data_IF_187009640621
#
_entry.id   IF_187009640621
#
_cell.length_a   1.000
_cell.length_b   1.000
_cell.length_c   1.000
_cell.angle_alpha   90.00
_cell.angle_beta   90.00
_cell.angle_gamma   90.00
#
_symmetry.space_group_name_H-M   'P 1'
#
loop_
_entity.id
_entity.type
_entity.pdbx_description
1 polymer ?
#
# COMPACT_ATOMS: atom_id res chain seq x y z
N UNK A 1 7.68 29.06 17.53
CA UNK A 1 8.74 28.98 18.75
C UNK A 1 10.10 29.78 18.19
N UNK A 2 10.53 30.52 18.75
CA UNK A 2 11.92 31.75 18.77
C UNK A 2 12.60 30.72 19.76
N UNK A 3 14.04 30.63 19.27
CA UNK A 3 15.19 30.03 20.24
C UNK A 3 15.75 30.75 20.68
N UNK A 4 16.61 30.86 21.65
CA UNK A 4 17.36 31.47 23.12
C UNK A 4 17.64 32.88 22.10
N UNK A 5 18.47 32.96 20.70
CA UNK A 5 18.88 33.89 20.71
C UNK A 5 17.76 34.88 19.27
N UNK A 6 16.70 34.63 19.41
CA UNK A 6 15.70 35.08 18.74
C UNK A 6 15.34 34.82 17.70
N UNK A 7 16.07 33.54 16.92
CA UNK A 7 16.23 33.10 15.89
C UNK A 7 15.14 32.12 15.42
N UNK A 8 14.47 31.54 14.54
CA UNK A 8 13.63 30.56 14.16
C UNK A 8 14.15 29.00 14.53
N UNK A 9 13.68 28.53 15.50
CA UNK A 9 14.10 26.92 15.55
C UNK A 9 14.00 26.15 14.40
N UNK A 10 15.02 25.64 13.99
CA UNK A 10 14.87 24.87 12.59
C UNK A 10 13.54 23.68 12.56
N UNK A 11 12.89 24.21 11.81
CA UNK A 11 11.20 22.57 11.74
C UNK A 11 11.94 21.68 10.25
N UNK A 12 12.00 20.81 10.90
CA UNK A 12 11.93 18.92 9.54
C UNK A 12 10.41 19.18 9.81
N UNK A 13 9.52 18.63 9.49
CA UNK A 13 8.15 18.48 9.00
C UNK A 13 8.38 17.35 7.89
N UNK A 14 8.16 16.16 7.63
CA UNK A 14 7.88 14.90 7.00
C UNK A 14 6.55 14.84 7.39
N UNK A 15 5.79 14.94 6.04
CA UNK A 15 4.45 14.80 6.26
C UNK A 15 3.37 13.62 5.39
N UNK A 16 4.36 12.67 4.69
CA UNK A 16 3.99 11.82 3.89
C UNK A 16 4.99 11.30 2.85
N UNK A 17 4.69 10.14 2.27
CA UNK A 17 4.98 9.85 0.91
C UNK A 17 4.69 8.85 -0.21
N UNK A 18 5.08 8.96 -1.37
CA UNK A 18 4.38 8.20 -2.89
C UNK A 18 5.23 7.33 -3.19
N UNK A 19 5.91 6.24 -2.01
CA UNK A 19 7.13 5.06 -2.22
C UNK A 19 6.74 4.42 -3.21
N UNK A 20 7.42 4.28 -4.57
CA UNK A 20 7.56 3.10 -5.57
C UNK A 20 8.52 2.02 -5.21
N UNK A 21 8.54 0.91 -5.74
CA UNK A 21 9.36 -0.14 -5.82
C UNK A 21 8.66 -0.13 -7.43
N UNK A 22 9.97 -0.67 -8.06
CA UNK A 22 10.02 -0.92 -9.50
C UNK A 22 10.62 -2.40 -9.73
N UNK A 23 10.20 -2.97 -10.47
CA UNK A 23 10.94 -4.43 -10.15
C UNK A 23 10.41 -5.12 -11.65
N UNK A 24 11.42 -5.22 -12.24
CA UNK A 24 11.86 -5.43 -13.67
C UNK A 24 12.01 -7.05 -13.83
N UNK A 25 11.66 -7.57 -14.69
CA UNK A 25 12.05 -9.14 -15.32
C UNK A 25 12.89 -9.95 -14.70
N UNK A 26 14.24 -9.37 -14.62
CA UNK A 26 15.17 -10.25 -13.73
C UNK A 26 15.24 -10.56 -11.87
N UNK A 27 14.24 -9.49 -11.57
CA UNK A 27 13.89 -9.85 -9.86
C UNK A 27 13.54 -11.17 -10.02
N UNK A 28 13.89 -11.43 -8.48
CA UNK A 28 13.66 -13.21 -8.00
C UNK A 28 11.78 -12.35 -7.53
N UNK A 29 10.66 -13.48 -7.92
CA UNK A 29 9.34 -12.89 -7.57
C UNK A 29 8.89 -13.24 -6.21
N UNK A 30 9.37 -14.53 -5.66
CA UNK A 30 9.40 -14.81 -4.05
C UNK A 30 9.91 -13.54 -3.45
N UNK A 31 11.19 -13.14 -3.54
CA UNK A 31 11.79 -11.94 -2.84
C UNK A 31 10.70 -10.36 -2.90
N UNK A 32 10.73 -10.40 -4.33
CA UNK A 32 9.73 -9.28 -4.38
C UNK A 32 8.44 -9.39 -3.53
N UNK A 33 7.80 -10.32 -3.62
CA UNK A 33 6.27 -10.93 -2.88
C UNK A 33 6.55 -10.39 -0.99
N UNK A 34 7.53 -10.87 -0.77
CA UNK A 34 7.97 -11.12 0.87
C UNK A 34 8.24 -9.09 1.02
N UNK A 35 9.04 -8.76 0.43
CA UNK A 35 10.02 -7.06 0.43
C UNK A 35 8.04 -5.95 0.83
N UNK A 36 7.32 -6.81 -0.60
CA UNK A 36 6.18 -6.15 -1.07
C UNK A 36 5.36 -6.08 0.65
N UNK A 37 4.83 -7.47 0.70
CA UNK A 37 4.25 -7.74 1.93
C UNK A 37 4.67 -6.65 2.98
N UNK A 38 6.23 -6.72 3.49
CA UNK A 38 6.27 -6.21 4.47
C UNK A 38 6.45 -4.86 4.27
N UNK A 39 6.53 -4.26 3.33
CA UNK A 39 6.79 -2.45 3.14
C UNK A 39 5.37 -1.95 3.05
N UNK A 40 4.15 -2.42 2.29
CA UNK A 40 2.95 -1.75 1.81
C UNK A 40 2.22 -2.26 3.31
N UNK A 41 2.04 -3.40 3.84
CA UNK A 41 1.30 -3.91 4.47
C UNK A 41 1.77 -3.97 6.50
N UNK A 42 2.90 -4.19 6.61
CA UNK A 42 3.30 -3.54 7.81
C UNK A 42 2.48 -2.48 8.89
N UNK A 43 2.15 -2.37 9.69
CA UNK A 43 1.67 -1.52 10.83
C UNK A 43 0.63 -0.70 10.17
N UNK A 44 -0.20 -1.62 8.87
CA UNK A 44 -0.93 -1.42 8.69
C UNK A 44 -1.04 -0.36 7.61
N UNK A 45 0.08 -0.02 6.81
CA UNK A 45 0.59 0.47 5.74
C UNK A 45 0.75 2.09 6.37
N UNK A 46 0.99 2.59 7.57
CA UNK A 46 0.62 3.17 8.36
C UNK A 46 2.43 3.89 8.55
N UNK A 47 2.79 3.95 8.10
CA UNK A 47 4.78 4.20 7.97
C UNK A 47 5.13 5.44 6.83
N UNK A 48 5.55 6.60 6.99
CA UNK A 48 6.04 7.36 5.79
C UNK A 48 6.88 7.04 4.65
N UNK A 49 7.72 5.32 4.98
CA UNK A 49 8.11 4.62 4.12
C UNK A 49 7.39 3.61 3.17
N UNK A 50 6.12 3.29 3.97
CA UNK A 50 5.39 2.46 2.97
C UNK A 50 5.21 2.49 1.86
N UNK A 51 5.50 1.40 1.11
CA UNK A 51 5.20 1.08 0.14
C UNK A 51 3.69 1.32 -0.84
N UNK A 52 3.56 2.26 -1.86
CA UNK A 52 2.46 2.66 -2.09
C UNK A 52 1.66 2.67 -3.42
N UNK A 53 3.27 2.16 -4.30
CA UNK A 53 3.15 2.04 -6.13
C UNK A 53 3.96 1.19 -6.03
N UNK A 54 3.76 -0.04 -6.65
CA UNK A 54 4.22 -1.44 -6.98
C UNK A 54 4.67 -0.81 -8.66
N UNK A 55 5.71 -0.57 -9.19
CA UNK A 55 5.83 -0.97 -10.69
C UNK A 55 6.18 -2.19 -11.53
N UNK A 56 5.46 -3.07 -12.03
CA UNK A 56 5.95 -4.55 -12.46
C UNK A 56 6.31 -4.12 -14.26
N UNK A 57 7.23 -4.49 -14.40
CA UNK A 57 7.27 -5.29 -15.94
C UNK A 57 6.41 -6.01 -16.55
N UNK A 58 5.97 -5.96 -17.60
CA UNK A 58 4.54 -6.54 -18.03
C UNK A 58 4.80 -8.02 -18.06
N UNK A 59 6.28 -8.33 -18.65
CA UNK A 59 6.99 -9.91 -18.61
C UNK A 59 6.71 -10.78 -17.22
N UNK A 60 7.20 -10.22 -16.37
CA UNK A 60 7.18 -10.47 -15.03
C UNK A 60 5.52 -10.75 -14.27
N UNK A 61 4.78 -9.57 -14.67
CA UNK A 61 3.74 -8.96 -13.76
C UNK A 61 2.57 -9.80 -13.69
N UNK A 62 2.28 -10.93 -14.34
CA UNK A 62 0.83 -11.85 -13.89
C UNK A 62 1.33 -12.57 -13.06
N UNK A 63 2.63 -13.41 -13.13
CA UNK A 63 3.62 -14.30 -12.21
C UNK A 63 3.53 -13.39 -10.49
N UNK A 64 3.97 -12.41 -10.58
CA UNK A 64 4.19 -11.86 -9.07
C UNK A 64 3.14 -11.32 -8.81
N UNK A 65 2.00 -11.29 -9.42
CA UNK A 65 0.60 -10.96 -8.75
C UNK A 65 -0.14 -11.65 -8.45
N UNK A 66 0.19 -13.33 -9.02
CA UNK A 66 -0.48 -13.74 -9.07
C UNK A 66 0.19 -14.92 -7.38
N UNK A 67 1.64 -14.70 -6.98
CA UNK A 67 2.41 -15.34 -5.71
C UNK A 67 1.45 -13.86 -4.93
N UNK A 68 1.33 -12.57 -4.91
CA UNK A 68 1.48 -11.62 -4.07
C UNK A 68 -0.05 -11.66 -3.57
N UNK A 69 -1.16 -12.24 -4.80
CA UNK A 69 -2.03 -12.65 -4.42
C UNK A 69 -2.56 -13.63 -3.02
N UNK A 70 -2.04 -14.27 -3.51
CA UNK A 70 -2.04 -15.69 -2.71
C UNK A 70 -1.61 -15.43 -1.57
N UNK A 71 -0.52 -14.75 -1.81
CA UNK A 71 0.05 -14.97 0.13
C UNK A 71 -0.20 -13.41 0.88
N UNK A 72 -1.39 -12.56 0.04
CA UNK A 72 -1.67 -11.55 0.56
C UNK A 72 -3.37 -12.55 1.27
N UNK A 73 -3.96 -13.07 0.64
CA UNK A 73 -5.35 -13.82 1.36
C UNK A 73 -4.62 -15.18 2.42
N UNK A 74 -3.67 -15.46 2.68
CA UNK A 74 -2.87 -15.43 4.13
C UNK A 74 -2.76 -15.00 5.22
N UNK A 75 -2.50 -13.35 4.79
CA UNK A 75 -2.57 -12.16 6.28
C UNK A 75 -3.75 -12.12 7.19
N UNK A 76 -3.58 -12.20 7.99
CA UNK A 76 -4.70 -12.04 9.26
C UNK A 76 -4.86 -10.79 9.90
N UNK A 77 -5.76 -10.47 9.30
CA UNK A 77 -6.28 -8.90 10.29
C UNK A 77 -6.78 -9.29 11.83
N UNK A 78 -6.59 -8.17 12.61
CA UNK A 78 -6.80 -8.62 14.14
C UNK A 78 -6.11 -7.93 14.73
N UNK A 79 -6.64 -8.19 15.97
CA UNK A 79 -5.92 -7.80 17.67
C UNK A 79 -3.63 -7.80 16.99
N UNK A 80 -3.33 -7.08 17.26
CA UNK A 80 -1.88 -6.94 16.93
C UNK A 80 -1.38 -7.29 18.07
N UNK A 81 -2.01 -7.39 19.62
CA UNK A 81 -1.14 -8.52 20.91
C UNK A 81 -1.30 -9.72 20.16
N UNK A 82 -1.83 -10.35 18.97
CA UNK A 82 -1.86 -11.73 18.36
C UNK A 82 -0.53 -11.63 18.24
N UNK A 83 0.58 -12.45 18.12
CA UNK A 83 1.32 -13.28 17.43
C UNK A 83 1.11 -13.93 15.57
N UNK A 84 0.20 -13.91 15.92
CA UNK A 84 -0.85 -14.89 14.34
C UNK A 84 -1.52 -13.98 13.17
N UNK A 85 -1.23 -12.56 14.14
CA UNK A 85 -1.93 -11.41 13.10
C UNK A 85 -1.00 -10.45 12.54
N UNK A 86 -1.10 -10.13 11.40
CA UNK A 86 -0.41 -9.53 10.32
C UNK A 86 -0.69 -8.24 10.27
N UNK A 87 -1.69 -7.62 10.09
CA UNK A 87 -2.22 -6.51 9.86
C UNK A 87 -3.18 -5.52 10.64
N UNK A 88 -2.59 -4.90 11.56
CA UNK A 88 -3.79 -4.37 13.28
C UNK A 88 -4.39 -3.27 12.65
N UNK A 89 -5.14 -2.36 13.45
CA UNK A 89 -6.24 -1.38 13.10
C UNK A 89 -5.46 -0.61 12.35
N UNK A 90 -6.23 0.63 11.76
CA UNK A 90 -5.39 1.90 11.27
C UNK A 90 -5.85 2.71 12.32
N UNK A 91 -5.24 4.10 12.71
CA UNK A 91 -5.23 4.85 13.87
C UNK A 91 -6.92 5.17 14.59
N UNK A 92 -7.84 5.47 12.97
CA UNK A 92 -9.17 6.11 13.40
C UNK A 92 -9.75 5.79 12.36
N UNK A 93 -11.24 5.71 12.97
CA UNK A 93 -12.41 5.82 12.16
C UNK A 93 -12.41 6.70 10.82
N UNK A 94 -11.50 7.71 10.61
CA UNK A 94 -11.68 9.13 10.02
C UNK A 94 -10.42 7.94 8.82
N UNK A 95 -9.50 7.73 9.27
CA UNK A 95 -8.50 6.74 8.43
C UNK A 95 -9.09 5.95 7.93
N UNK A 96 -9.86 4.86 8.19
CA UNK A 96 -10.91 3.79 8.09
C UNK A 96 -11.36 4.15 6.64
N UNK A 97 -12.09 5.47 7.32
CA UNK A 97 -13.54 6.17 6.36
C UNK A 97 -12.15 6.64 5.01
N UNK A 98 -11.30 6.98 5.14
CA UNK A 98 -10.50 7.87 3.84
C UNK A 98 -10.40 6.28 2.85
N UNK A 99 -9.45 5.07 3.23
CA UNK A 99 -8.99 4.30 2.77
C UNK A 99 -10.47 3.63 2.09
N UNK A 100 -11.17 3.47 2.37
CA UNK A 100 -12.63 2.32 2.43
C UNK A 100 -13.49 3.34 0.83
N UNK A 101 -13.20 4.57 1.19
CA UNK A 101 -13.76 5.61 0.22
C UNK A 101 -12.68 5.71 -1.14
N UNK A 102 -11.81 5.61 -0.84
CA UNK A 102 -10.15 5.62 -2.06
C UNK A 102 -10.49 3.93 -2.65
N UNK A 103 -10.77 3.00 -2.54
CA UNK A 103 -10.98 1.69 -2.70
C UNK A 103 -12.27 1.82 -3.35
N UNK A 104 -13.22 2.48 -3.11
CA UNK A 104 -14.59 1.76 -3.79
C UNK A 104 -14.55 3.01 -4.44
N UNK A 105 -14.07 4.46 -4.90
CA UNK A 105 -13.74 5.30 -5.78
C UNK A 105 -12.44 4.43 -7.02
N UNK A 106 -11.95 3.77 -6.81
CA UNK A 106 -11.47 2.90 -7.75
C UNK A 106 -12.05 1.96 -8.25
N UNK A 107 -12.53 0.87 -7.41
CA UNK A 107 -13.40 -0.10 -8.37
C UNK A 107 -15.13 0.97 -9.12
N UNK A 108 -15.31 2.07 -8.52
CA UNK A 108 -16.59 2.98 -9.14
C UNK A 108 -15.82 3.30 -10.63
N UNK A 109 -14.21 3.38 -10.92
CA UNK A 109 -13.32 3.84 -12.03
C UNK A 109 -13.68 2.52 -12.79
N UNK A 110 -13.92 1.44 -12.50
CA UNK A 110 -13.48 0.22 -12.73
C UNK A 110 -12.11 -0.21 -13.25
N UNK A 111 -11.35 0.16 -11.85
CA UNK A 111 -10.23 -0.71 -11.92
C UNK A 111 -10.68 -2.05 -10.81
N UNK A 112 -9.56 -2.91 -11.32
CA UNK A 112 -9.19 -4.10 -10.97
C UNK A 112 -8.99 -4.20 -9.35
N UNK A 113 -9.55 -4.23 -8.11
CA UNK A 113 -9.51 -4.04 -6.97
C UNK A 113 -9.37 -6.02 -6.03
N UNK A 114 -8.27 -6.01 -5.66
CA UNK A 114 -8.64 -7.49 -5.08
C UNK A 114 -8.34 -7.11 -3.42
N UNK A 115 -9.01 -8.21 -2.92
CA UNK A 115 -9.01 -8.24 -1.56
C UNK A 115 -8.55 -9.38 -0.75
N UNK A 116 -8.12 -9.66 0.05
CA UNK A 116 -8.02 -11.11 0.45
C UNK A 116 -9.38 -11.70 1.52
N UNK A 117 -9.80 -12.58 0.57
CA UNK A 117 -10.91 -13.50 1.25
C UNK A 117 -11.41 -13.75 2.77
N UNK A 118 -10.27 -13.69 3.08
CA UNK A 118 -9.92 -14.27 4.75
C UNK A 118 -10.04 -12.73 5.73
N UNK A 119 -10.54 -11.41 5.49
CA UNK A 119 -11.04 -10.29 6.61
C UNK A 119 -12.00 -11.03 7.00
N UNK A 120 -12.28 -11.44 8.61
CA UNK A 120 -13.14 -11.89 9.07
C UNK A 120 -14.31 -10.22 9.55
N UNK A 121 -15.77 -10.37 8.82
CA UNK A 121 -16.48 -9.41 8.86
C UNK A 121 -16.75 -8.97 10.36
N UNK A 122 -17.00 -9.64 11.17
CA UNK A 122 -16.73 -9.72 12.48
C UNK A 122 -15.52 -9.19 12.95
N UNK A 123 -14.06 -9.18 12.72
CA UNK A 123 -13.07 -8.21 13.26
C UNK A 123 -13.07 -7.06 12.60
N UNK A 124 -13.81 -6.69 11.85
CA UNK A 124 -13.48 -5.64 10.71
C UNK A 124 -14.62 -4.57 11.12
N UNK A 125 -15.76 -4.99 12.12
CA UNK A 125 -17.02 -4.22 12.95
C UNK A 125 -16.36 -4.08 13.99
N UNK A 126 -15.09 -4.40 14.48
CA UNK A 126 -14.93 -4.29 16.37
C UNK A 126 -14.35 -2.99 16.58
N UNK A 127 -13.74 -2.10 15.12
CA UNK A 127 -12.75 -1.45 15.17
C UNK A 127 -12.37 -0.61 13.89
N UNK A 128 -11.38 0.30 14.16
CA UNK A 128 -10.37 0.78 12.53
C UNK A 128 -10.11 -0.40 12.16
N UNK A 129 -10.74 -1.54 11.91
CA UNK A 129 -10.10 -2.68 10.61
C UNK A 129 -10.20 -1.95 9.63
N UNK A 130 -9.16 -1.86 7.85
CA UNK A 130 -9.51 -2.59 7.08
C UNK A 130 -9.04 -3.37 6.36
N UNK A 131 -9.34 -4.58 5.75
CA UNK A 131 -8.38 -4.98 5.22
C UNK A 131 -7.56 -4.58 4.08
N UNK A 132 -6.75 -5.26 3.88
CA UNK A 132 -5.69 -5.07 2.72
C UNK A 132 -6.03 -5.19 1.26
N UNK A 133 -5.52 -4.13 0.47
CA UNK A 133 -6.50 -4.19 -0.75
C UNK A 133 -4.76 -4.03 -1.83
N UNK A 134 -5.20 -4.60 -3.20
CA UNK A 134 -4.93 -4.36 -4.06
C UNK A 134 -5.03 -3.33 -5.31
N UNK A 135 -4.71 -2.67 -5.85
CA UNK A 135 -5.37 -1.87 -7.14
C UNK A 135 -4.58 -1.61 -8.03
N UNK A 136 -5.42 -2.29 -9.04
CA UNK A 136 -4.28 -2.28 -10.44
C UNK A 136 -4.65 -0.42 -11.11
N UNK A 137 -3.76 0.66 -11.33
CA UNK A 137 -3.93 1.79 -11.74
C UNK A 137 -3.34 1.95 -13.48
N UNK A 138 -3.43 2.75 -14.02
CA UNK A 138 -3.26 2.74 -15.18
C UNK A 138 -2.00 3.66 -15.65
N UNK A 139 -2.17 4.93 -14.15
CA UNK A 139 -0.96 5.86 -14.04
C UNK A 139 -0.79 6.35 -13.03
N UNK A 140 0.28 6.85 -12.75
CA UNK A 140 0.60 7.40 -11.18
C UNK A 140 -0.68 8.90 -11.22
N UNK A 141 -0.58 9.41 -12.10
CA UNK A 141 -1.60 10.95 -11.83
C UNK A 141 -2.87 10.12 -11.63
N UNK A 142 -3.96 8.61 -11.54
CA UNK A 142 -5.07 8.77 -10.81
C UNK A 142 -4.87 9.00 -9.20
N UNK A 143 -3.63 8.63 -8.94
CA UNK A 143 -3.62 8.73 -7.37
C UNK A 143 -3.08 10.45 -6.89
N UNK A 144 -4.00 10.70 -7.06
CA UNK A 144 -4.35 13.04 -6.80
C UNK A 144 -3.54 12.53 -4.70
N UNK A 145 -3.53 11.72 -4.18
CA UNK A 145 -2.59 11.66 -2.68
C UNK A 145 -2.57 10.74 -1.99
N UNK A 146 -1.81 10.49 -1.16
CA UNK A 146 -1.39 9.55 -0.64
C UNK A 146 -2.56 9.28 0.46
N UNK A 147 -2.74 7.75 0.19
CA UNK A 147 -3.59 6.58 0.78
C UNK A 147 -3.01 6.04 2.16
N UNK A 148 -3.11 6.69 3.05
CA UNK A 148 -2.18 6.40 4.82
C UNK A 148 -2.84 5.60 5.06
N UNK A 149 -3.04 3.63 4.58
CA UNK A 149 -3.34 2.71 4.95
C UNK A 149 -2.85 1.38 4.37
N UNK A 150 -3.37 0.36 4.62
CA UNK A 150 -3.17 -1.16 4.09
C UNK A 150 -4.00 -1.29 1.96
N UNK A 151 -3.56 0.06 1.62
CA UNK A 151 -3.50 -0.15 -0.17
C UNK A 151 -2.11 0.20 -0.76
N UNK A 152 -2.34 -0.87 -1.73
CA UNK A 152 -1.10 -0.69 -2.62
C UNK A 152 -1.74 -0.69 -4.24
N UNK A 153 -1.36 0.28 -4.71
CA UNK A 153 -1.41 0.18 -6.15
C UNK A 153 -0.37 -0.59 -6.97
N UNK A 154 -1.17 -0.88 -7.95
CA UNK A 154 -0.27 -1.92 -9.06
C UNK A 154 0.15 -0.93 -10.52
N UNK A 155 0.93 -0.71 -10.91
CA UNK A 155 1.12 -0.10 -12.48
C UNK A 155 2.14 -0.94 -12.97
N UNK A 156 1.60 -1.28 -14.04
CA UNK A 156 2.15 -2.06 -15.51
C UNK A 156 3.59 -1.63 -16.24
N UNK A 157 4.23 -1.62 -16.70
CA UNK A 157 4.91 -0.85 -17.33
C UNK A 157 5.45 -2.23 -18.63
N UNK A 158 6.07 -1.24 -20.03
CA UNK A 158 6.47 -1.88 -20.75
C UNK A 158 8.11 -2.00 -20.54
N UNK A 159 8.79 -2.98 -21.04
CA UNK A 159 10.33 -3.29 -21.48
C UNK A 159 10.92 -2.01 -21.71
N UNK A 160 10.57 -1.35 -22.51
CA UNK A 160 10.81 -0.15 -23.13
C UNK A 160 10.68 1.08 -22.53
N UNK A 161 9.70 0.86 -21.10
CA UNK A 161 9.38 2.23 -20.54
C UNK A 161 9.81 2.60 -19.63
N UNK A 162 10.72 2.31 -19.06
CA UNK A 162 11.40 2.37 -17.84
C UNK A 162 11.65 3.73 -17.60
N UNK A 163 12.15 4.38 -18.29
CA UNK A 163 12.94 5.90 -18.65
C UNK A 163 11.71 6.63 -18.21
N UNK A 164 10.60 6.18 -18.81
CA UNK A 164 9.18 7.28 -18.76
C UNK A 164 8.52 6.65 -17.86
N UNK A 165 8.93 6.02 -16.86
CA UNK A 165 8.09 5.60 -15.66
C UNK A 165 8.87 6.12 -14.91
N UNK A 166 10.12 6.71 -14.58
CA UNK A 166 11.15 7.42 -13.64
C UNK A 166 10.89 8.80 -13.94
N UNK A 167 10.50 9.05 -15.14
CA UNK A 167 10.21 11.20 -15.22
C UNK A 167 8.75 11.33 -14.65
#
# INVERSE_FOLDING_TARGET
RLGAHGQPVPLVAETGGQNAMVVDSSALAEQVVADVLASAFDSAGQRCSALRVLCLQRDSADRVLEMLEGALAEQRVGDPRALAVDVGPVIDAEARGAVERHVAAMESRGRRVVRPAAADPAVLARGSYVAPALVEIESIGELEREVFGPVLHVLRYGRDGLDALLD
#
